data_IF_294181024655
#
_entry.id   IF_294181024655
#
_cell.length_a   1.000
_cell.length_b   1.000
_cell.length_c   1.000
_cell.angle_alpha   90.00
_cell.angle_beta   90.00
_cell.angle_gamma   90.00
#
_symmetry.space_group_name_H-M   'P 1'
#
loop_
_entity.id
_entity.type
_entity.pdbx_description
1 polymer ?
#
# COMPACT_ATOMS: atom_id res chain seq x y z
N UNK A 1 12.50 12.30 20.09
CA UNK A 1 13.26 11.78 19.69
C UNK A 1 14.06 12.29 18.41
N UNK A 2 15.93 11.92 18.29
CA UNK A 2 16.73 11.97 17.73
C UNK A 2 16.75 10.64 16.66
N UNK A 3 17.57 11.15 15.74
CA UNK A 3 17.72 10.21 14.37
C UNK A 3 18.33 8.71 14.88
N UNK A 4 19.19 8.90 16.14
CA UNK A 4 19.06 7.44 16.88
C UNK A 4 18.45 6.45 17.28
N UNK A 5 17.80 7.43 17.87
CA UNK A 5 16.27 6.90 18.77
C UNK A 5 15.28 6.15 17.67
N UNK A 6 14.97 6.82 16.58
CA UNK A 6 14.30 7.04 14.91
C UNK A 6 14.97 5.24 14.32
N UNK A 7 16.21 5.47 14.29
CA UNK A 7 16.85 4.05 14.03
C UNK A 7 16.78 2.87 14.55
N UNK A 8 16.87 3.29 15.73
CA UNK A 8 16.53 1.85 16.99
C UNK A 8 15.16 1.47 16.55
N UNK A 9 14.26 2.61 16.72
CA UNK A 9 12.14 2.09 16.69
C UNK A 9 11.89 1.31 15.57
N UNK A 10 12.88 1.63 14.38
CA UNK A 10 12.74 1.22 13.35
C UNK A 10 13.37 -0.36 12.94
N UNK A 11 14.60 -0.59 13.53
CA UNK A 11 15.23 -1.79 13.26
C UNK A 11 13.98 -2.53 14.31
N UNK A 12 13.64 -2.15 16.14
CA UNK A 12 12.49 -2.88 16.28
C UNK A 12 11.51 -3.16 15.49
N UNK A 13 10.47 -2.22 15.17
CA UNK A 13 9.65 -2.98 13.79
C UNK A 13 10.05 -3.78 13.29
N UNK A 14 11.02 -4.02 12.25
CA UNK A 14 11.48 -4.93 11.17
C UNK A 14 11.57 -6.31 12.10
N UNK A 15 12.12 -6.11 13.94
CA UNK A 15 12.58 -7.83 14.51
C UNK A 15 11.60 -7.97 15.11
N UNK A 16 10.33 -7.03 15.88
CA UNK A 16 9.58 -7.85 16.44
C UNK A 16 8.11 -7.82 16.02
N UNK A 17 8.08 -6.81 14.70
CA UNK A 17 6.56 -6.61 14.18
C UNK A 17 6.50 -7.15 13.01
N UNK A 18 7.37 -7.13 12.35
CA UNK A 18 7.23 -7.54 10.86
C UNK A 18 7.79 -9.01 10.95
N UNK A 19 8.76 -9.55 11.01
CA UNK A 19 10.51 -10.92 10.96
C UNK A 19 8.96 -11.79 11.22
N UNK A 20 8.75 -11.24 12.46
CA UNK A 20 8.02 -12.43 13.24
C UNK A 20 6.38 -13.06 12.31
N UNK A 21 6.05 -12.38 11.58
CA UNK A 21 4.66 -12.09 10.64
C UNK A 21 4.81 -13.28 9.64
N UNK A 22 6.01 -13.77 9.49
CA UNK A 22 6.13 -15.00 8.30
C UNK A 22 6.99 -13.76 6.95
N UNK A 23 7.46 -12.91 7.02
CA UNK A 23 7.92 -11.73 6.27
C UNK A 23 8.72 -12.25 6.30
N UNK A 24 9.39 -13.20 5.15
CA UNK A 24 10.30 -13.72 5.00
C UNK A 24 11.77 -13.64 3.63
N UNK A 25 11.14 -12.44 2.86
CA UNK A 25 11.66 -11.64 2.44
C UNK A 25 12.93 -11.00 2.53
N UNK A 26 13.93 -10.75 2.35
CA UNK A 26 15.52 -10.01 2.86
C UNK A 26 14.88 -9.11 2.46
N UNK A 27 14.67 -8.41 1.25
CA UNK A 27 14.71 -7.42 0.48
C UNK A 27 13.34 -6.16 1.29
N UNK A 28 12.33 -6.67 1.39
CA UNK A 28 11.33 -6.49 2.11
C UNK A 28 11.65 -6.35 3.51
N UNK A 29 12.32 -6.92 4.59
CA UNK A 29 12.75 -6.49 5.28
C UNK A 29 13.85 -5.61 5.98
N UNK A 30 14.80 -5.07 4.20
CA UNK A 30 15.99 -4.16 4.24
C UNK A 30 15.35 -2.75 3.97
N UNK A 31 13.83 -2.82 2.98
CA UNK A 31 13.37 -1.90 2.55
C UNK A 31 12.50 -1.10 3.65
N UNK A 32 12.04 -1.94 4.79
CA UNK A 32 11.06 -1.63 5.81
C UNK A 32 12.46 -0.85 6.64
N UNK A 33 13.66 -1.27 6.80
CA UNK A 33 14.60 -0.89 7.78
C UNK A 33 15.26 0.11 7.32
N UNK A 34 15.15 0.37 5.70
CA UNK A 34 15.52 2.11 5.14
C UNK A 34 14.72 2.80 5.59
N UNK A 35 13.77 2.75 4.52
CA UNK A 35 13.17 4.17 4.69
C UNK A 35 12.31 4.79 6.00
N UNK A 36 12.79 6.14 6.75
CA UNK A 36 11.98 6.29 7.84
C UNK A 36 10.71 6.65 7.67
N UNK A 37 9.94 5.61 8.41
CA UNK A 37 8.23 6.30 8.32
C UNK A 37 8.22 7.16 9.24
N UNK A 38 8.87 7.80 9.98
CA UNK A 38 8.75 9.14 10.93
C UNK A 38 7.98 10.28 10.02
N UNK A 39 8.96 10.30 8.64
CA UNK A 39 8.77 11.23 7.95
C UNK A 39 7.51 11.39 6.97
N UNK A 40 6.44 10.45 6.85
CA UNK A 40 5.18 10.14 6.22
C UNK A 40 4.14 10.33 6.98
N UNK A 41 4.32 11.04 8.40
CA UNK A 41 3.33 11.22 9.28
C UNK A 41 3.74 12.77 9.76
N UNK A 42 2.48 13.32 10.52
CA UNK A 42 2.37 14.54 11.38
C UNK A 42 3.37 14.52 12.07
N UNK A 43 3.95 15.95 12.60
CA UNK A 43 4.99 16.18 13.78
C UNK A 43 4.73 15.58 14.75
N UNK A 44 2.99 15.60 15.48
CA UNK A 44 2.94 14.95 16.51
C UNK A 44 2.69 13.76 16.53
N UNK A 45 2.85 13.06 15.25
CA UNK A 45 2.90 11.56 15.35
C UNK A 45 3.87 10.74 15.07
N UNK A 46 5.44 11.59 14.75
CA UNK A 46 6.87 11.23 14.95
C UNK A 46 7.05 10.20 15.79
N UNK A 47 6.77 10.59 17.09
CA UNK A 47 7.28 9.68 17.85
C UNK A 47 6.49 8.14 18.21
N UNK A 48 5.54 7.93 17.83
CA UNK A 48 4.48 7.03 17.74
C UNK A 48 4.62 5.71 16.21
N UNK A 49 5.30 6.49 15.59
CA UNK A 49 5.13 5.92 13.91
C UNK A 49 5.97 4.83 13.99
N UNK A 50 6.11 3.91 14.46
CA UNK A 50 6.88 2.96 15.19
C UNK A 50 5.89 1.81 15.52
N UNK A 51 4.69 1.93 15.94
CA UNK A 51 3.64 1.18 16.45
C UNK A 51 3.27 0.20 15.91
N UNK A 52 2.68 -0.71 16.19
CA UNK A 52 2.12 -1.93 15.41
C UNK A 52 0.25 -2.02 15.15
N UNK A 53 0.36 -0.22 14.71
CA UNK A 53 -1.19 0.08 14.32
C UNK A 53 -1.20 1.06 13.41
N UNK A 54 -2.63 1.00 12.58
CA UNK A 54 -2.76 2.16 11.55
C UNK A 54 -2.63 3.53 12.35
N UNK A 55 -1.71 4.29 11.31
CA UNK A 55 -1.75 5.76 11.80
C UNK A 55 -2.95 6.53 10.90
N UNK A 56 -3.85 7.44 11.86
CA UNK A 56 -4.45 8.15 11.01
C UNK A 56 -3.75 9.05 10.43
N UNK A 57 -3.82 9.27 8.69
CA UNK A 57 -2.91 10.64 8.25
C UNK A 57 -4.00 11.39 7.77
N UNK A 58 -3.81 12.72 7.37
CA UNK A 58 -4.61 13.87 6.94
C UNK A 58 -5.97 13.02 5.83
N UNK A 59 -6.87 13.78 5.41
CA UNK A 59 -8.11 13.45 4.44
C UNK A 59 -8.78 12.05 5.15
N UNK A 60 -8.91 11.63 6.03
CA UNK A 60 -9.67 10.28 6.62
C UNK A 60 -8.94 9.04 5.77
N UNK A 61 -7.30 9.17 5.31
CA UNK A 61 -6.41 7.95 4.98
C UNK A 61 -5.56 7.56 6.23
N UNK A 62 -5.48 6.54 6.28
CA UNK A 62 -4.34 5.49 7.31
C UNK A 62 -3.37 5.38 6.91
N UNK A 63 -2.16 5.62 7.34
CA UNK A 63 -0.76 5.00 6.65
C UNK A 63 -1.20 3.23 7.42
N UNK A 64 -1.25 2.32 7.06
CA UNK A 64 -1.08 0.84 7.37
C UNK A 64 -0.14 0.66 8.67
N UNK A 65 -0.96 -0.39 9.27
CA UNK A 65 0.17 -0.98 10.39
C UNK A 65 1.14 -2.36 9.71
N UNK A 66 2.40 -1.71 10.01
CA UNK A 66 3.79 -2.18 8.99
C UNK A 66 3.44 -3.75 9.17
N UNK A 67 2.99 -4.24 10.19
CA UNK A 67 2.51 -6.11 9.64
C UNK A 67 1.94 -6.15 8.62
N UNK A 68 0.74 -5.60 8.60
CA UNK A 68 0.19 -6.14 7.40
C UNK A 68 0.80 -5.29 5.48
N UNK A 69 0.85 -3.97 6.20
CA UNK A 69 1.58 -3.36 4.90
C UNK A 69 3.18 -4.38 4.25
N UNK A 70 3.84 -5.00 5.37
CA UNK A 70 5.17 -5.79 5.24
C UNK A 70 4.37 -6.92 4.29
N UNK A 71 3.46 -7.83 4.81
CA UNK A 71 2.71 -8.78 4.40
C UNK A 71 2.43 -8.78 3.07
N UNK A 72 1.84 -7.78 2.80
CA UNK A 72 0.94 -7.33 1.13
C UNK A 72 2.11 -6.93 0.17
N UNK A 73 3.05 -6.46 0.57
CA UNK A 73 4.03 -5.96 -0.18
C UNK A 73 4.55 -7.07 -0.87
N UNK A 74 5.19 -8.18 0.60
CA UNK A 74 5.69 -9.42 0.50
C UNK A 74 4.71 -10.29 -1.12
N UNK A 75 3.75 -10.48 -1.09
CA UNK A 75 2.37 -11.14 -1.39
C UNK A 75 2.73 -10.38 -3.05
N UNK A 76 2.92 -9.29 -3.10
CA UNK A 76 3.39 -9.07 -4.64
C UNK A 76 4.21 -9.74 -5.30
N UNK A 77 5.05 -9.88 -4.59
CA UNK A 77 6.66 -10.63 -5.20
C UNK A 77 7.32 -9.74 -6.05
N UNK A 78 7.17 -8.59 -5.78
CA UNK A 78 8.35 -7.57 -6.43
C UNK A 78 9.46 -7.42 -6.97
N UNK A 79 9.84 -7.46 -8.20
CA UNK A 79 11.22 -7.49 -8.74
C UNK A 79 11.90 -5.91 -9.34
N UNK A 80 13.57 -5.93 -9.25
CA UNK A 80 13.88 -4.62 -9.69
C UNK A 80 13.63 -3.99 -11.08
N UNK A 81 12.88 -5.14 -11.99
CA UNK A 81 12.25 -4.42 -13.40
C UNK A 81 10.68 -4.28 -13.48
N UNK A 82 9.68 -4.24 -12.37
CA UNK A 82 8.62 -4.32 -12.27
C UNK A 82 8.13 -2.74 -12.02
N UNK A 83 6.95 -2.44 -12.79
CA UNK A 83 6.12 -0.90 -12.80
C UNK A 83 4.93 -1.39 -12.11
N UNK A 84 4.81 -0.55 -10.86
CA UNK A 84 4.01 -0.76 -9.51
C UNK A 84 3.13 0.48 -9.50
N UNK A 85 1.78 -0.32 -9.05
CA UNK A 85 0.87 0.98 -8.91
C UNK A 85 0.46 0.95 -7.60
N UNK A 86 0.46 1.76 -6.66
CA UNK A 86 -0.19 2.48 -5.46
C UNK A 86 -1.57 2.98 -5.83
N UNK A 87 -2.51 2.27 -5.20
CA UNK A 87 -3.75 3.05 -5.16
C UNK A 87 -4.31 3.76 -3.73
N UNK A 88 -4.51 5.06 -3.04
CA UNK A 88 -4.91 5.44 -2.06
C UNK A 88 -3.46 5.44 -1.37
N UNK A 89 -2.08 5.79 -1.39
CA UNK A 89 -0.57 6.35 -1.15
C UNK A 89 -1.05 7.37 0.15
N UNK A 90 -2.00 7.57 0.07
CA UNK A 90 -1.79 8.58 1.52
C UNK A 90 -0.56 9.63 1.11
N UNK A 91 0.44 9.45 2.17
CA UNK A 91 1.78 10.31 2.41
C UNK A 91 2.53 9.56 1.69
N UNK A 92 2.34 8.63 0.70
CA UNK A 92 3.64 8.05 0.37
C UNK A 92 4.20 6.75 0.48
N UNK A 93 4.02 6.48 1.83
CA UNK A 93 5.00 5.56 2.29
C UNK A 93 5.64 3.94 1.89
N UNK A 94 3.93 3.45 1.50
CA UNK A 94 4.10 2.35 0.60
C UNK A 94 4.94 2.59 -0.09
N UNK A 95 4.49 3.63 -1.35
CA UNK A 95 5.15 4.13 -2.73
C UNK A 95 6.64 4.17 -2.21
N UNK A 96 7.44 4.61 -1.23
CA UNK A 96 8.55 4.66 -1.19
C UNK A 96 9.46 3.62 -0.78
N UNK A 97 8.43 2.10 0.21
CA UNK A 97 8.98 0.92 0.72
C UNK A 97 9.31 0.60 -0.86
N UNK A 98 8.23 0.41 -1.89
CA UNK A 98 8.36 -0.08 -3.09
C UNK A 98 9.13 0.38 -4.44
N UNK A 99 9.46 1.39 -4.09
CA UNK A 99 10.83 2.18 -4.88
C UNK A 99 11.99 1.41 -4.29
N UNK A 100 12.38 0.87 -3.10
CA UNK A 100 13.45 -0.04 -2.92
C UNK A 100 13.30 -1.40 -3.59
N UNK A 101 12.18 -1.65 -4.13
CA UNK A 101 12.10 -3.24 -4.65
C UNK A 101 11.59 -3.58 -6.39
N UNK A 102 11.51 -2.30 -6.60
CA UNK A 102 10.98 -1.70 -8.41
C UNK A 102 11.84 -1.32 -9.29
N UNK A 103 11.42 -0.87 -10.38
CA UNK A 103 11.78 -0.29 -11.08
C UNK A 103 11.44 0.68 -11.18
N UNK A 104 10.18 0.85 -11.22
CA UNK A 104 8.97 2.36 -11.49
C UNK A 104 7.99 1.92 -10.24
N UNK A 105 7.41 2.84 -10.04
CA UNK A 105 6.32 3.27 -8.87
C UNK A 105 5.35 4.51 -9.27
N UNK A 106 3.95 4.15 -9.94
CA UNK A 106 3.42 4.91 -9.79
C UNK A 106 2.34 5.05 -8.86
N UNK A 107 1.94 6.14 -7.60
CA UNK A 107 1.06 6.10 -6.35
C UNK A 107 0.16 7.14 -6.81
N UNK A 108 -1.06 6.69 -6.74
CA UNK A 108 -2.41 7.43 -7.65
C UNK A 108 -3.51 7.97 -5.74
N UNK A 109 -3.37 8.89 -5.67
CA UNK A 109 -4.67 9.82 -4.10
C UNK A 109 -5.24 10.50 -4.99
N UNK A 110 -6.35 10.34 -4.44
CA UNK A 110 -7.56 11.32 -4.95
C UNK A 110 -7.39 13.13 -3.98
N UNK A 111 -6.85 13.33 -3.55
CA UNK A 111 -6.59 14.14 -2.50
C UNK A 111 -5.26 15.02 -2.69
N UNK A 112 -5.59 16.55 -3.09
CA UNK A 112 -4.15 17.00 -3.86
C UNK A 112 -3.17 17.19 -2.58
N UNK A 113 -3.71 17.33 -1.16
CA UNK A 113 -2.83 17.84 -0.34
C UNK A 113 -2.08 17.10 0.03
N UNK A 114 -2.68 15.37 -0.01
CA UNK A 114 -1.56 14.07 0.34
C UNK A 114 -0.83 13.98 -0.81
N UNK A 115 -1.16 14.15 -2.25
CA UNK A 115 -0.46 13.84 -3.05
C UNK A 115 0.59 15.17 -3.08
N UNK A 116 0.82 16.23 -2.80
CA UNK A 116 1.67 17.14 -2.60
C UNK A 116 2.74 16.55 -1.57
N UNK A 117 2.17 16.56 -0.48
CA UNK A 117 2.62 15.69 0.63
C UNK A 117 3.99 14.74 0.49
N UNK A 118 3.06 13.95 -0.07
CA UNK A 118 3.66 12.39 -0.49
C UNK A 118 5.08 12.43 -1.48
N UNK A 119 4.71 13.53 -2.50
CA UNK A 119 5.83 14.01 -3.95
C UNK A 119 7.28 14.76 -3.04
N UNK A 120 6.76 15.87 -2.33
CA UNK A 120 7.37 16.13 -1.11
C UNK A 120 8.48 15.17 -0.37
N UNK A 121 7.88 14.45 0.09
CA UNK A 121 8.33 13.40 1.12
C UNK A 121 9.11 12.22 0.62
N UNK A 122 9.00 11.80 -0.51
CA UNK A 122 9.64 11.28 -1.60
C UNK A 122 10.77 11.87 -2.14
N UNK A 123 10.94 13.15 -2.56
CA UNK A 123 11.96 13.86 -3.14
C UNK A 123 12.93 13.83 -1.72
N UNK A 124 12.33 14.61 -0.28
CA UNK A 124 13.29 14.84 0.43
C UNK A 124 13.97 12.85 0.86
N UNK A 125 13.56 12.13 0.90
CA UNK A 125 13.82 10.44 1.17
C UNK A 125 14.98 10.20 0.20
N UNK A 126 14.80 11.30 -1.03
CA UNK A 126 15.70 10.69 -2.32
C UNK A 126 15.54 9.66 -3.29
N UNK A 127 13.96 9.48 -2.62
CA UNK A 127 13.13 8.49 -3.55
C UNK A 127 12.91 8.68 -5.58
N UNK A 128 13.44 8.26 -6.56
CA UNK A 128 13.31 8.98 -7.92
C UNK A 128 12.52 8.44 -8.57
N UNK A 129 12.66 7.05 -8.15
CA UNK A 129 11.51 6.36 -9.06
C UNK A 129 10.14 5.93 -8.99
N UNK A 130 9.42 6.54 -7.81
CA UNK A 130 8.52 6.89 -7.89
C UNK A 130 7.86 7.96 -7.55
N UNK A 131 6.57 8.32 -8.40
CA UNK A 131 5.37 9.67 -8.43
C UNK A 131 4.39 9.86 -7.70
N UNK A 132 3.98 10.46 -6.95
CA UNK A 132 2.80 10.95 -6.48
C UNK A 132 1.55 11.95 -7.22
N UNK A 133 0.55 11.14 -7.83
CA UNK A 133 -0.13 11.68 -8.60
C UNK A 133 -1.75 11.98 -8.54
N UNK A 134 -2.28 12.64 -8.65
CA UNK A 134 -3.91 12.85 -8.49
C UNK A 134 -4.54 12.12 -9.53
N UNK A 135 -5.61 11.11 -9.06
CA UNK A 135 -6.39 10.30 -9.85
C UNK A 135 -7.39 10.01 -8.61
N UNK A 136 -8.51 9.36 -9.65
CA UNK A 136 -9.34 8.44 -9.06
C UNK A 136 -8.98 6.68 -8.56
N UNK A 137 -8.96 6.85 -7.63
CA UNK A 137 -8.78 5.51 -6.80
C UNK A 137 -9.08 4.14 -7.88
N UNK A 138 -10.86 4.06 -7.90
CA UNK A 138 -11.22 3.26 -8.63
C UNK A 138 -10.51 3.21 -10.15
N UNK A 139 -10.16 4.27 -10.86
CA UNK A 139 -9.56 3.99 -12.03
C UNK A 139 -8.27 3.98 -12.38
N UNK A 140 -7.54 3.91 -11.40
CA UNK A 140 -6.12 3.37 -11.43
C UNK A 140 -5.33 4.38 -12.14
N UNK A 141 -4.31 4.13 -12.96
CA UNK A 141 -3.79 4.81 -13.71
C UNK A 141 -2.80 4.42 -15.17
N UNK A 142 -3.58 3.67 -16.03
CA UNK A 142 -3.96 2.98 -17.05
C UNK A 142 -2.87 3.37 -18.44
N UNK A 143 -2.31 5.06 -18.30
CA UNK A 143 -1.53 5.69 -18.76
C UNK A 143 -0.19 4.97 -19.32
N UNK A 144 0.22 4.67 -17.51
CA UNK A 144 1.83 4.35 -17.52
C UNK A 144 1.61 2.22 -16.99
N UNK A 145 0.65 2.15 -17.48
CA UNK A 145 0.34 0.18 -17.43
C UNK A 145 1.02 -0.50 -18.54
N UNK A 146 1.17 -1.54 -19.24
CA UNK A 146 0.48 -2.26 -17.79
C UNK A 146 1.46 -2.55 -16.37
N UNK A 147 0.90 -3.03 -15.42
CA UNK A 147 1.71 -3.07 -14.05
C UNK A 147 1.82 -4.45 -13.78
N UNK A 148 3.12 -4.99 -13.27
CA UNK A 148 3.62 -6.09 -12.56
C UNK A 148 3.11 -6.06 -11.22
N UNK A 149 3.07 -5.41 -10.51
CA UNK A 149 1.47 -5.15 -9.10
C UNK A 149 1.05 -3.96 -9.15
N UNK A 150 -0.61 -4.18 -8.36
CA UNK A 150 -1.11 -3.34 -8.12
C UNK A 150 -1.04 -3.60 -6.66
N UNK A 151 -0.96 -2.56 -5.56
CA UNK A 151 -1.36 -2.42 -4.39
C UNK A 151 -2.47 -1.43 -3.78
N UNK A 152 -3.73 -2.15 -3.28
CA UNK A 152 -4.46 -1.10 -2.83
C UNK A 152 -4.41 -0.98 -1.19
N UNK A 153 -4.26 0.68 -0.91
CA UNK A 153 -3.79 0.62 0.56
C UNK A 153 -5.32 1.03 1.56
N UNK A 154 -5.81 -0.06 1.77
CA UNK A 154 -7.36 -0.23 2.38
C UNK A 154 -8.08 -0.98 1.97
N UNK A 155 -9.15 -1.43 3.12
CA UNK A 155 -10.31 -1.93 3.01
C UNK A 155 -11.21 -1.64 1.68
N UNK A 156 -11.63 -3.10 0.73
CA UNK A 156 -12.40 -2.54 -0.20
C UNK A 156 -13.60 -3.47 -0.37
N UNK A 157 -14.87 -3.07 -0.69
CA UNK A 157 -15.42 -3.94 -1.12
C UNK A 157 -16.21 -4.73 -2.27
N UNK A 158 -16.02 -3.79 -3.31
CA UNK A 158 -14.95 -4.52 -4.80
C UNK A 158 -14.16 -4.17 -5.26
N UNK A 159 -13.71 -5.10 -6.20
CA UNK A 159 -12.52 -4.61 -7.14
C UNK A 159 -12.82 -4.20 -8.54
N UNK A 160 -12.97 -2.90 -9.23
CA UNK A 160 -13.22 -3.03 -10.54
C UNK A 160 -12.57 -2.97 -11.72
N UNK A 161 -12.87 -4.30 -12.09
CA UNK A 161 -12.48 -4.56 -13.68
C UNK A 161 -11.18 -3.77 -14.62
N UNK A 162 -11.44 -2.23 -14.68
CA UNK A 162 -10.48 -1.54 -14.90
C UNK A 162 -9.63 -1.16 -14.27
N UNK A 163 -9.48 -2.04 -12.95
CA UNK A 163 -8.29 -1.66 -12.36
C UNK A 163 -7.30 -2.93 -12.72
N UNK A 164 -8.12 -4.09 -12.47
CA UNK A 164 -7.38 -5.73 -12.63
C UNK A 164 -6.86 -5.83 -13.78
N UNK A 165 -7.55 -4.92 -15.54
CA UNK A 165 -6.95 -4.98 -16.56
C UNK A 165 -5.97 -4.23 -16.60
N UNK A 166 -5.48 -3.34 -15.54
CA UNK A 166 -4.53 -2.84 -15.84
C UNK A 166 -2.97 -3.40 -15.42
N UNK A 167 -2.99 -4.42 -14.89
CA UNK A 167 -2.02 -5.65 -14.26
C UNK A 167 -1.17 -6.32 -16.28
N UNK A 168 -0.21 -6.32 -15.71
CA UNK A 168 0.61 -7.22 -16.78
C UNK A 168 -0.19 -8.95 -16.68
N UNK A 169 0.44 -9.52 -18.14
CA UNK A 169 0.06 -10.96 -17.99
C UNK A 169 0.27 -11.76 -16.51
N UNK A 170 0.98 -11.78 -16.19
CA UNK A 170 1.67 -12.28 -14.46
C UNK A 170 1.67 -11.15 -13.18
N UNK A 171 0.93 -10.20 -13.85
CA UNK A 171 0.50 -8.97 -12.74
C UNK A 171 -0.11 -9.61 -11.37
N UNK A 172 0.58 -9.28 -10.18
CA UNK A 172 -0.38 -9.40 -9.37
C UNK A 172 -1.31 -8.09 -8.50
N UNK A 173 -2.06 -8.20 -8.32
CA UNK A 173 -3.21 -7.05 -7.20
C UNK A 173 -2.89 -7.81 -5.44
N UNK A 174 -2.37 -7.06 -4.58
CA UNK A 174 -3.00 -7.13 -3.38
C UNK A 174 -4.11 -6.27 -2.73
N UNK A 175 -4.81 -6.24 -1.94
CA UNK A 175 -5.68 -5.64 -1.54
C UNK A 175 -6.53 -6.51 0.10
N UNK A 176 -7.04 -5.80 0.76
CA UNK A 176 -8.02 -6.20 2.11
C UNK A 176 -9.15 -6.42 1.73
N UNK A 177 -9.87 -7.16 1.23
CA UNK A 177 -11.24 -7.09 0.74
C UNK A 177 -11.75 -7.36 1.86
N UNK A 178 -13.17 -6.35 2.09
CA UNK A 178 -13.68 -7.11 3.10
C UNK A 178 -15.70 -6.38 2.80
N UNK A 179 -16.43 -7.30 2.24
CA UNK A 179 -17.78 -7.29 1.63
C UNK A 179 -18.42 -6.42 3.31
N UNK A 180 -19.63 -5.75 2.56
CA UNK A 180 -20.21 -4.91 3.22
C UNK A 180 -21.35 -6.14 4.78
N UNK A 181 -20.93 -4.99 5.70
CA UNK A 181 -21.58 -6.43 6.91
C UNK A 181 -20.07 -6.93 7.56
N UNK A 182 -19.06 -7.41 7.10
CA UNK A 182 -17.89 -8.34 7.39
C UNK A 182 -17.16 -7.19 8.66
N UNK A 183 -16.63 -7.93 9.65
CA UNK A 183 -16.35 -7.27 10.32
C UNK A 183 -14.72 -6.98 10.22
N UNK A 184 -14.28 -8.31 10.16
CA UNK A 184 -12.96 -8.19 9.59
C UNK A 184 -12.75 -8.41 8.37
N UNK A 185 -11.54 -7.56 7.13
CA UNK A 185 -10.84 -7.75 6.28
C UNK A 185 -10.13 -9.10 5.66
N UNK A 186 -10.41 -9.45 4.73
CA UNK A 186 -9.16 -10.46 4.24
C UNK A 186 -8.40 -9.54 3.20
N UNK A 187 -7.02 -9.94 3.55
CA UNK A 187 -6.11 -9.89 2.62
C UNK A 187 -5.79 -10.65 1.60
N UNK A 188 -5.98 -10.32 0.14
CA UNK A 188 -5.91 -11.07 -1.01
C UNK A 188 -5.38 -10.84 -2.30
N UNK A 189 -5.42 -12.14 -3.10
CA UNK A 189 -4.25 -11.46 -3.84
C UNK A 189 -5.26 -11.79 -5.39
N UNK A 190 -5.21 -11.25 -6.36
CA UNK A 190 -6.04 -11.35 -7.71
C UNK A 190 -5.17 -11.16 -8.68
N UNK A 191 -5.29 -12.59 -9.80
CA UNK A 191 -4.08 -12.94 -10.70
C UNK A 191 -5.01 -12.98 -12.25
N UNK A 192 -4.70 -12.99 -13.12
CA UNK A 192 -5.37 -13.12 -14.31
C UNK A 192 -5.62 -14.82 -14.07
N UNK A 193 -6.61 -15.41 -14.72
CA UNK A 193 -6.88 -17.14 -14.76
C UNK A 193 -8.21 -17.02 -15.86
N UNK A 194 -7.49 -17.09 -17.16
CA UNK A 194 -8.40 -17.40 -18.14
C UNK A 194 -8.94 -15.83 -18.94
N UNK A 195 -10.06 -16.06 -19.07
CA UNK A 195 -10.46 -15.11 -19.51
C UNK A 195 -11.26 -14.35 -18.43
N UNK A 196 -10.63 -14.11 -16.94
CA UNK A 196 -11.03 -13.47 -16.18
C UNK A 196 -9.97 -13.45 -14.82
N UNK A 197 -9.97 -13.21 -14.01
CA UNK A 197 -9.40 -13.15 -12.49
C UNK A 197 -9.97 -13.82 -11.17
N UNK A 198 -8.75 -14.52 -10.72
CA UNK A 198 -9.01 -15.41 -9.67
C UNK A 198 -8.63 -14.23 -8.19
N UNK A 199 -9.62 -14.63 -7.15
CA UNK A 199 -8.77 -14.34 -5.91
C UNK A 199 -8.21 -15.37 -5.19
N UNK A 200 -6.97 -15.22 -4.63
CA UNK A 200 -6.47 -15.98 -3.41
C UNK A 200 -6.35 -15.37 -1.86
N UNK A 201 -7.07 -15.59 -0.67
CA UNK A 201 -7.23 -15.59 0.44
C UNK A 201 -5.83 -15.79 0.80
N UNK A 202 -4.91 -14.56 1.91
CA UNK A 202 -3.59 -14.38 1.99
C UNK A 202 -4.03 -14.82 3.61
N UNK A 203 -4.27 -13.46 4.50
CA UNK A 203 -4.49 -13.86 5.94
C UNK A 203 -5.98 -12.47 6.07
N UNK A 204 -6.48 -12.93 7.06
CA UNK A 204 -6.89 -11.34 8.17
C UNK A 204 -6.53 -10.29 8.56
N UNK A 205 -7.04 -9.13 7.99
CA UNK A 205 -6.39 -7.68 8.03
C UNK A 205 -7.79 -7.32 8.35
N UNK A 206 -7.07 -6.45 9.58
CA UNK A 206 -8.41 -5.06 9.70
C UNK A 206 -7.71 -3.86 9.37
N UNK A 207 -7.69 -3.05 8.27
CA UNK A 207 -7.82 -1.82 7.61
C UNK A 207 -9.03 -0.99 8.08
N UNK A 208 -8.71 0.43 8.00
CA UNK A 208 -9.59 1.31 7.36
C UNK A 208 -10.36 1.21 5.87
N UNK A 209 -11.29 1.24 5.64
CA UNK A 209 -11.94 1.41 4.37
C UNK A 209 -11.77 2.41 2.82
N UNK A 210 -11.21 2.36 2.02
CA UNK A 210 -11.50 3.22 1.21
C UNK A 210 -12.94 2.97 0.67
N UNK A 211 -13.67 4.49 0.88
CA UNK A 211 -14.59 4.58 0.61
C UNK A 211 -15.36 4.70 -0.96
N UNK A 212 -14.26 5.26 -1.68
CA UNK A 212 -14.60 4.96 -3.21
C UNK A 212 -14.39 3.27 -3.83
N UNK A 213 -14.58 2.58 -2.85
CA UNK A 213 -14.75 1.11 -3.50
C UNK A 213 -15.99 -0.04 -2.83
N UNK A 214 -16.39 1.17 -2.26
CA UNK A 214 -18.13 0.69 -1.82
C UNK A 214 -18.84 0.18 -2.77
N UNK A 215 -19.67 -0.69 -2.68
CA UNK A 215 -20.71 -1.72 -3.22
C UNK A 215 -21.32 -0.80 -3.92
N UNK A 216 -22.08 -0.09 -5.27
CA UNK A 216 -23.37 0.48 -5.13
C UNK A 216 -24.53 -0.43 -4.59
N UNK A 217 -25.07 0.35 -3.37
CA UNK A 217 -26.14 -0.72 -3.10
C UNK A 217 -27.41 -0.36 -4.12
N UNK A 218 -27.82 -1.41 -4.85
CA UNK A 218 -29.16 -1.82 -4.93
C UNK A 218 -30.23 -1.48 -4.56
N UNK A 219 -30.88 -0.59 -4.72
CA UNK A 219 -32.37 -0.79 -3.99
C UNK A 219 -33.12 -1.99 -4.63
N UNK A 220 -33.03 -3.11 -4.14
CA UNK A 220 -34.22 -4.11 -4.23
C UNK A 220 -35.49 -3.10 -3.52
N UNK A 221 -36.59 -2.80 -4.21
CA UNK A 221 -38.08 -2.90 -4.14
C UNK A 221 -39.25 -3.73 -3.93
#
# INVERSE_FOLDING_TARGET
MDDSEFAQARKMMVDCQIRPTKVTDGRVLDAFGTIPREDFVGRHQRAIAYIDEDLPVAGGRCMMEPMVLARMIQALAVDVGHNILVVGCGTGYSAAILAQLAGSVIAVETRAQLVEKAQETLVATGIDNAVAIKGRLTDGFAKEGPYDGILVEGAVETIPDQLLEQLSGNGTLVAVWRPAGHPVGVASQWRKAGDGFSRKPLFDAQVPSLDEFRAKREFVF
#
